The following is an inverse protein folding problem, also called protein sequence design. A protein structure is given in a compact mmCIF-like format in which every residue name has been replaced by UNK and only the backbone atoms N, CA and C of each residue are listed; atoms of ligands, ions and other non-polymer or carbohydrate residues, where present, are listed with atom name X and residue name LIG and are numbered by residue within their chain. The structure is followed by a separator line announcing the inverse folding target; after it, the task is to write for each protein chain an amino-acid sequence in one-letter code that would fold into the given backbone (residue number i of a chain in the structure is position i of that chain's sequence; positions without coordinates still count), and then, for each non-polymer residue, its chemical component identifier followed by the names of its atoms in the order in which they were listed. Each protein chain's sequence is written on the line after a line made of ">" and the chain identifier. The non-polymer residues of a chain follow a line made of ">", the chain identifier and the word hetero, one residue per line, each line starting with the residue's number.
data_IF_123970835995
#
_entry.id   IF_123970835995
#
_cell.length_a   1.000
_cell.length_b   1.000
_cell.length_c   1.000
_cell.angle_alpha   90.00
_cell.angle_beta   90.00
_cell.angle_gamma   90.00
#
_symmetry.space_group_name_H-M   'P 1'
#
loop_
_entity.id
_entity.type
_entity.pdbx_description
1 polymer ?
#
# COMPACT_ATOMS: atom_id res chain seq x y z
N UNK A 1 -26.20 -18.56 12.67
CA UNK A 1 -25.32 -18.80 13.18
C UNK A 1 -24.66 -18.96 11.79
N UNK A 2 -23.26 -17.91 11.60
CA UNK A 2 -21.96 -18.24 10.15
C UNK A 2 -21.32 -19.19 11.34
N UNK A 3 -20.49 -20.50 10.35
CA UNK A 3 -19.71 -21.26 10.56
C UNK A 3 -18.60 -20.28 10.86
N UNK A 4 -17.49 -20.71 11.32
CA UNK A 4 -16.23 -20.09 11.67
C UNK A 4 -15.67 -19.79 9.82
N UNK A 5 -15.70 -20.85 9.35
CA UNK A 5 -15.17 -20.36 7.75
C UNK A 5 -15.71 -19.29 7.42
N UNK A 6 -17.15 -19.27 7.31
CA UNK A 6 -17.53 -18.10 6.42
C UNK A 6 -16.97 -16.61 7.48
N UNK A 7 -17.19 -16.67 8.11
CA UNK A 7 -16.40 -15.73 9.19
C UNK A 7 -15.18 -15.09 8.67
N UNK A 8 -14.45 -16.34 8.81
CA UNK A 8 -12.99 -16.16 8.03
C UNK A 8 -12.98 -15.39 6.73
N UNK A 9 -13.90 -15.71 6.00
CA UNK A 9 -14.31 -15.63 4.32
C UNK A 9 -14.56 -14.29 4.00
N UNK A 10 -15.49 -13.57 5.13
CA UNK A 10 -16.15 -12.18 5.42
C UNK A 10 -14.68 -11.37 5.48
N UNK A 11 -14.06 -11.55 6.59
CA UNK A 11 -12.85 -10.74 7.40
C UNK A 11 -11.95 -10.79 6.38
N UNK A 12 -11.41 -11.76 5.44
CA UNK A 12 -10.65 -11.20 4.61
C UNK A 12 -11.36 -10.46 3.10
N UNK A 13 -11.98 -10.74 2.34
CA UNK A 13 -12.70 -10.13 1.75
C UNK A 13 -12.65 -8.71 2.05
N UNK A 14 -13.37 -8.25 3.03
CA UNK A 14 -13.51 -6.70 3.61
C UNK A 14 -12.30 -5.96 3.91
N UNK A 15 -11.15 -7.19 3.68
CA UNK A 15 -9.45 -6.59 4.08
C UNK A 15 -9.35 -6.44 2.54
N UNK A 16 -9.40 -6.99 1.92
CA UNK A 16 -8.74 -7.32 0.69
C UNK A 16 -9.89 -5.96 -0.09
N UNK A 17 -10.95 -5.68 -0.25
CA UNK A 17 -11.51 -4.30 -0.65
C UNK A 17 -11.38 -3.00 -0.16
N UNK A 18 -10.59 -3.21 1.41
CA UNK A 18 -10.66 -1.78 2.12
C UNK A 18 -9.10 -1.38 1.34
N UNK A 19 -8.12 -2.97 1.09
CA UNK A 19 -7.32 -2.81 0.39
C UNK A 19 -6.89 -1.71 -0.76
N UNK A 20 -8.07 -2.17 -2.21
CA UNK A 20 -8.59 -1.75 -3.29
C UNK A 20 -8.79 -0.41 -3.00
N UNK A 21 -9.48 -0.12 -1.89
CA UNK A 21 -10.21 1.27 -1.76
C UNK A 21 -8.97 2.34 -1.86
N UNK A 22 -7.94 1.45 -0.64
CA UNK A 22 -6.77 2.68 -0.12
C UNK A 22 -5.93 2.78 -1.38
N UNK A 23 -5.73 1.46 -2.22
CA UNK A 23 -4.78 2.03 -3.61
C UNK A 23 -5.67 2.76 -4.63
N UNK A 24 -7.10 3.06 -5.04
CA UNK A 24 -7.31 3.71 -5.77
C UNK A 24 -7.17 5.07 -5.17
N UNK A 25 -7.29 5.32 -3.82
CA UNK A 25 -7.77 6.63 -3.30
C UNK A 25 -6.15 7.20 -3.21
N UNK A 26 -4.92 6.67 -2.86
CA UNK A 26 -3.32 6.85 -3.23
C UNK A 26 -3.50 7.31 -4.72
N UNK A 27 -3.54 6.99 -5.41
CA UNK A 27 -3.46 7.12 -7.13
C UNK A 27 -4.22 8.27 -7.28
N UNK A 28 -5.65 8.16 -6.83
CA UNK A 28 -6.00 9.71 -7.16
C UNK A 28 -5.46 10.89 -6.39
N UNK A 29 -5.28 10.48 -5.27
CA UNK A 29 -4.09 11.49 -4.73
C UNK A 29 -2.63 11.81 -5.45
N UNK A 30 -2.17 11.46 -5.67
CA UNK A 30 -1.24 11.26 -6.59
C UNK A 30 -1.39 12.16 -7.85
N UNK A 31 -2.63 11.74 -8.27
CA UNK A 31 -3.06 12.30 -9.70
C UNK A 31 -3.72 13.69 -9.55
N UNK A 32 -4.09 14.32 -8.74
CA UNK A 32 -5.01 15.15 -7.87
C UNK A 32 -4.03 16.61 -7.63
N UNK A 33 -3.14 16.10 -6.49
CA UNK A 33 -1.87 16.73 -6.32
C UNK A 33 -0.35 17.01 -6.95
N UNK A 34 -0.74 16.20 -8.50
CA UNK A 34 0.81 16.30 -9.50
C UNK A 34 1.32 17.72 -9.82
N UNK A 35 -0.19 18.55 -9.82
CA UNK A 35 0.62 20.10 -9.99
C UNK A 35 0.87 20.89 -8.55
N UNK A 36 0.70 20.20 -7.90
CA UNK A 36 0.18 20.85 -6.49
C UNK A 36 1.78 21.53 -5.79
N UNK A 37 2.45 22.72 -5.32
CA UNK A 37 3.63 22.80 -4.83
C UNK A 37 3.21 21.89 -3.33
N UNK A 38 4.46 21.75 -2.85
CA UNK A 38 4.54 21.14 -1.53
C UNK A 38 4.06 21.67 -0.52
N UNK A 39 2.29 21.73 -0.09
CA UNK A 39 1.98 22.68 1.08
C UNK A 39 2.29 21.40 2.50
N UNK A 40 2.57 22.05 3.42
CA UNK A 40 2.25 21.39 4.79
C UNK A 40 1.56 20.56 5.34
N UNK A 41 0.05 20.36 4.33
CA UNK A 41 -0.71 19.80 4.18
C UNK A 41 -0.54 18.27 4.08
N UNK A 42 -0.16 18.24 2.70
CA UNK A 42 -0.20 17.36 1.60
C UNK A 42 1.51 16.40 1.98
N UNK A 43 2.51 17.47 2.69
CA UNK A 43 3.82 16.86 3.20
C UNK A 43 3.16 15.82 4.28
N UNK A 44 2.31 16.62 5.01
CA UNK A 44 1.73 15.65 6.78
C UNK A 44 1.09 14.34 6.14
N UNK A 45 0.17 14.79 5.22
CA UNK A 45 -1.11 13.55 4.78
C UNK A 45 -0.40 12.56 4.21
N UNK A 46 0.87 12.77 3.00
CA UNK A 46 1.54 11.89 2.49
C UNK A 46 2.20 10.75 3.28
N UNK A 47 3.17 11.49 4.63
CA UNK A 47 3.41 11.05 5.71
C UNK A 47 3.36 10.27 6.23
N UNK A 48 2.01 10.68 6.74
CA UNK A 48 1.42 9.90 7.84
C UNK A 48 0.88 8.43 7.22
N UNK A 49 0.54 8.21 5.90
CA UNK A 49 0.02 7.37 4.60
C UNK A 49 0.86 6.43 4.68
N UNK A 50 2.22 7.08 4.34
CA UNK A 50 3.32 6.32 4.13
C UNK A 50 3.93 5.43 5.50
N UNK A 51 3.91 6.06 6.32
CA UNK A 51 4.28 5.43 7.98
C UNK A 51 3.11 5.00 8.16
N UNK A 52 2.24 4.60 7.66
CA UNK A 52 1.20 3.56 8.47
C UNK A 52 0.76 2.60 7.29
N UNK A 53 1.45 2.77 6.47
CA UNK A 53 1.70 1.44 5.35
C UNK A 53 3.07 0.60 6.01
N UNK A 54 4.25 1.62 6.01
CA UNK A 54 5.38 1.09 6.41
C UNK A 54 5.14 -0.27 7.90
N UNK A 55 4.18 0.94 8.96
CA UNK A 55 3.96 -0.06 9.70
C UNK A 55 2.72 -1.49 9.56
N UNK A 56 1.95 -1.16 8.99
CA UNK A 56 1.36 -2.26 8.34
C UNK A 56 2.05 -3.67 8.13
N UNK A 57 2.79 -3.30 7.16
CA UNK A 57 3.85 -4.49 6.36
C UNK A 57 4.79 -4.49 7.04
N UNK A 58 5.67 -4.32 7.64
CA UNK A 58 6.50 -4.45 9.00
C UNK A 58 6.59 -5.46 9.66
N UNK A 59 5.65 -5.98 10.12
CA UNK A 59 5.29 -7.24 10.99
C UNK A 59 5.59 -6.53 12.92
N UNK A 60 5.20 -5.33 12.82
CA UNK A 60 5.59 -4.64 13.84
C UNK A 60 3.80 -4.47 14.76
N UNK A 61 3.02 -4.55 14.12
CA UNK A 61 1.16 -4.69 14.66
C UNK A 61 1.16 -6.00 15.75
N UNK A 62 1.69 -7.12 15.17
CA UNK A 62 1.97 -8.48 15.52
C UNK A 62 2.20 -8.40 17.13
N UNK A 63 3.61 -7.07 17.35
CA UNK A 63 4.12 -7.29 18.80
C UNK A 63 3.46 -6.56 20.04
N UNK A 64 2.70 -5.63 18.52
CA UNK A 64 2.05 -4.41 19.83
C UNK A 64 0.61 -4.92 20.43
N UNK A 65 -0.15 -5.60 19.34
CA UNK A 65 -1.53 -5.47 19.27
C UNK A 65 -1.73 -6.86 20.23
N UNK A 66 -2.88 -6.87 20.69
CA UNK A 66 -3.33 -8.19 21.41
C UNK A 66 -3.46 -9.06 20.99
N UNK A 67 -3.26 -10.57 21.14
CA UNK A 67 -2.91 -12.02 20.61
C UNK A 67 -4.63 -12.09 19.75
N UNK A 68 -5.54 -11.49 20.87
CA UNK A 68 -7.05 -11.77 20.38
C UNK A 68 -7.43 -10.74 18.95
N UNK A 69 -6.48 -10.26 18.53
CA UNK A 69 -6.94 -9.14 16.86
C UNK A 69 -5.75 -9.70 15.91
N UNK A 70 -4.43 -10.17 16.83
CA UNK A 70 -3.28 -10.28 15.95
C UNK A 70 -3.71 -11.50 15.08
N UNK A 71 -4.05 -12.49 15.13
CA UNK A 71 -4.54 -14.03 14.85
C UNK A 71 -5.36 -13.60 13.21
N UNK A 72 -5.85 -12.60 13.01
CA UNK A 72 -6.19 -12.00 11.98
C UNK A 72 -5.61 -11.44 10.77
N UNK A 73 -4.30 -11.14 10.87
CA UNK A 73 -3.46 -10.45 10.52
C UNK A 73 -2.36 -11.06 10.49
N UNK A 74 -1.77 -12.33 11.33
CA UNK A 74 -0.31 -12.70 11.08
C UNK A 74 -0.98 -14.51 11.23
N UNK A 75 -1.76 -14.90 10.58
CA UNK A 75 -1.28 -16.74 9.71
C UNK A 75 -0.41 -16.52 9.12
N UNK A 76 0.46 -17.94 9.16
CA UNK A 76 1.68 -17.63 8.03
C UNK A 76 1.53 -17.64 6.45
N UNK A 77 0.00 -17.90 6.27
CA UNK A 77 -0.47 -17.17 5.15
C UNK A 77 -0.81 -15.56 4.79
N UNK A 78 -0.78 -14.99 6.07
CA UNK A 78 -0.79 -13.86 5.54
C UNK A 78 0.13 -13.13 5.64
N UNK A 79 1.57 -14.04 6.26
CA UNK A 79 2.92 -13.56 6.36
C UNK A 79 3.26 -13.49 5.28
N UNK A 80 3.50 -14.85 4.46
CA UNK A 80 3.45 -15.17 3.16
C UNK A 80 3.28 -13.89 1.95
N UNK A 81 1.84 -13.62 2.05
CA UNK A 81 1.47 -12.75 0.92
C UNK A 81 1.64 -11.25 1.24
N UNK A 82 1.92 -10.75 2.23
CA UNK A 82 2.91 -10.03 2.79
C UNK A 82 4.02 -9.43 2.16
N UNK A 83 4.54 -10.79 1.79
CA UNK A 83 6.06 -10.73 1.50
C UNK A 83 6.41 -10.51 -0.05
N UNK A 84 5.44 -11.19 -0.46
CA UNK A 84 5.20 -11.67 -1.95
C UNK A 84 4.43 -10.39 -2.41
N UNK A 85 3.43 -9.96 -2.02
CA UNK A 85 3.45 -8.07 -2.15
C UNK A 85 4.18 -7.06 -1.56
N UNK A 86 4.85 -7.16 -1.23
CA UNK A 86 6.31 -6.14 -0.76
C UNK A 86 7.25 -5.98 -1.80
N UNK A 87 7.04 -7.56 -2.41
CA UNK A 87 8.55 -7.62 -3.69
C UNK A 87 7.89 -7.14 -4.87
N UNK A 88 6.12 -7.16 -5.30
CA UNK A 88 6.02 -6.38 -5.98
C UNK A 88 5.99 -5.30 -6.17
N UNK A 89 5.18 -4.54 -4.63
CA UNK A 89 5.50 -3.19 -4.40
C UNK A 89 6.97 -2.65 -4.94
N UNK A 90 7.84 -3.06 -4.32
CA UNK A 90 9.53 -2.72 -4.30
C UNK A 90 9.79 -2.69 -6.30
N UNK A 91 9.16 -3.69 -7.14
CA UNK A 91 9.79 -3.12 -8.38
C UNK A 91 8.58 -2.32 -9.02
N UNK A 92 7.62 -2.17 -8.56
CA UNK A 92 6.48 -1.13 -8.86
C UNK A 92 7.16 0.28 -8.27
N UNK A 93 7.70 0.75 -7.47
CA UNK A 93 8.96 1.71 -6.75
C UNK A 93 9.48 1.77 -8.20
N UNK A 94 10.65 0.76 -8.15
CA UNK A 94 11.78 0.91 -9.11
C UNK A 94 11.13 0.96 -11.00
N UNK A 95 10.63 0.53 -11.09
CA UNK A 95 9.47 1.04 -12.20
C UNK A 95 9.55 2.56 -12.77
N UNK A 96 8.76 2.84 -11.74
CA UNK A 96 7.91 4.29 -11.38
C UNK A 96 9.27 4.87 -11.12
N UNK A 97 10.50 5.17 -10.66
CA UNK A 97 11.68 5.85 -10.74
C UNK A 97 12.06 5.85 -12.02
N UNK A 98 12.91 4.52 -12.45
CA UNK A 98 12.87 4.59 -14.37
C UNK A 98 12.26 5.17 -15.01
N UNK A 99 10.73 5.31 -14.84
CA UNK A 99 9.79 5.54 -15.50
C UNK A 99 10.04 7.62 -15.88
N UNK A 100 10.34 7.68 -14.41
CA UNK A 100 10.37 8.91 -14.27
C UNK A 100 12.13 9.59 -14.64
N UNK A 101 12.58 8.90 -14.74
CA UNK A 101 14.31 9.52 -15.13
C UNK A 101 14.24 9.64 -16.69
N UNK A 102 13.17 8.65 -17.40
CA UNK A 102 13.14 8.41 -18.42
C UNK A 102 11.85 9.86 -18.96
N UNK A 103 11.65 10.65 -18.32
CA UNK A 103 10.63 11.82 -18.43
C UNK A 103 11.04 12.93 -18.04
N UNK A 104 11.93 12.82 -16.95
CA UNK A 104 12.39 14.27 -16.36
C UNK A 104 13.66 14.69 -17.60
N UNK A 105 14.20 14.13 -18.31
CA UNK A 105 14.87 14.37 -19.60
C UNK A 105 14.37 15.10 -20.83
N UNK A 106 12.40 14.72 -20.92
CA UNK A 106 12.02 15.21 -22.34
C UNK A 106 11.02 16.05 -21.66
N UNK A 107 10.09 16.42 -20.59
CA UNK A 107 9.06 17.29 -20.81
C UNK A 107 9.07 18.23 -19.42
N UNK A 108 8.97 17.65 -18.06
CA UNK A 108 8.89 18.64 -16.98
C UNK A 108 9.54 18.04 -15.55
N UNK A 109 10.28 19.23 -15.13
CA UNK A 109 11.42 19.03 -13.81
C UNK A 109 10.74 19.39 -12.73
N UNK A 110 10.50 17.82 -12.33
CA UNK A 110 9.88 17.29 -11.09
C UNK A 110 11.22 17.56 -9.54
N UNK A 111 10.28 18.35 -8.64
CA UNK A 111 11.16 18.34 -7.68
C UNK A 111 10.97 16.90 -6.53
N UNK A 112 12.08 17.04 -5.95
CA UNK A 112 12.57 15.84 -5.60
C UNK A 112 11.71 15.40 -4.01
N UNK A 113 10.71 16.36 -3.61
CA UNK A 113 9.32 15.84 -3.05
C UNK A 113 8.26 15.04 -3.94
N UNK A 114 8.09 15.48 -5.06
CA UNK A 114 7.05 15.11 -5.97
C UNK A 114 7.38 13.65 -6.95
N UNK A 115 8.86 13.54 -7.17
CA UNK A 115 9.72 12.31 -7.21
C UNK A 115 9.51 11.19 -6.29
N UNK A 116 9.84 11.69 -5.02
CA UNK A 116 9.66 10.59 -3.93
C UNK A 116 8.24 10.33 -4.01
N UNK A 117 7.38 11.51 -3.71
CA UNK A 117 5.32 10.80 -3.43
C UNK A 117 5.29 9.57 -4.81
N UNK A 118 5.69 9.80 -6.19
CA UNK A 118 5.23 9.29 -7.34
C UNK A 118 5.45 7.64 -6.56
N UNK A 119 6.91 7.56 -6.34
CA UNK A 119 7.78 6.13 -6.56
C UNK A 119 6.96 5.60 -5.17
N UNK A 120 7.23 6.34 -4.16
CA UNK A 120 6.49 5.91 -2.83
C UNK A 120 5.12 4.99 -2.76
N UNK A 121 4.40 6.07 -3.31
CA UNK A 121 2.70 5.93 -4.13
C UNK A 121 2.37 4.80 -5.09
N UNK A 122 3.07 4.65 -5.97
CA UNK A 122 3.74 3.69 -6.64
C UNK A 122 3.95 2.29 -6.38
N UNK A 123 4.65 2.15 -5.32
CA UNK A 123 5.41 0.91 -4.38
C UNK A 123 3.95 0.50 -3.55
N UNK A 124 3.25 1.78 -3.05
CA UNK A 124 2.45 1.66 -1.72
C UNK A 124 1.00 1.07 -2.33
N UNK A 125 0.71 1.38 -3.02
CA UNK A 125 -0.66 0.94 -4.31
C UNK A 125 -0.20 -0.34 -4.88
N UNK A 126 0.53 -0.76 -5.26
CA UNK A 126 0.98 -1.87 -6.00
C UNK A 126 1.10 -3.30 -4.81
N UNK A 127 1.74 -2.84 -3.52
CA UNK A 127 1.70 -3.91 -2.32
C UNK A 127 0.27 -4.05 -2.02
N UNK A 128 -0.73 -2.97 -2.09
CA UNK A 128 -1.80 -2.95 -1.36
C UNK A 128 -2.82 -4.13 -2.63
N UNK A 129 -2.50 -3.78 -3.90
CA UNK A 129 -3.21 -4.58 -5.01
C UNK A 129 -3.04 -5.88 -4.76
N UNK A 130 -1.62 -6.39 -5.06
CA UNK A 130 -0.89 -7.27 -4.85
C UNK A 130 -1.75 -7.97 -3.46
N UNK A 131 -1.66 -7.38 -2.34
CA UNK A 131 -2.47 -8.30 -1.30
C UNK A 131 -3.56 -8.87 -1.46
N UNK A 132 -4.30 -7.31 -1.65
CA UNK A 132 -5.60 -7.68 -1.83
C UNK A 132 -6.29 -8.71 -2.26
N UNK A 133 -5.39 -8.76 -3.82
CA UNK A 133 -5.37 -10.13 -4.80
C UNK A 133 -5.25 -11.12 -4.15
N UNK A 134 -4.24 -11.40 -3.40
CA UNK A 134 -3.96 -12.61 -2.78
C UNK A 134 -4.91 -12.91 -2.12
N UNK A 135 -5.10 -12.18 -0.86
CA UNK A 135 -6.59 -12.37 -0.02
C UNK A 135 -7.55 -12.44 -0.34
N UNK A 136 -8.27 -12.43 -1.74
CA UNK A 136 -9.49 -12.98 -2.52
C UNK A 136 -9.10 -14.19 -3.01
N UNK A 137 -8.18 -14.53 -3.92
CA UNK A 137 -7.72 -15.86 -4.16
C UNK A 137 -7.60 -16.84 -3.37
N UNK A 138 -7.44 -16.29 -2.15
CA UNK A 138 -7.77 -17.38 -0.99
C UNK A 138 -8.53 -17.43 0.48
N UNK A 139 -9.88 -16.63 -0.03
CA UNK A 139 -11.01 -16.86 0.31
C UNK A 139 -11.85 -17.73 -0.55
#
# INVERSE_FOLDING_TARGET
>A
MLTEIERAERGRTTMAITFYICAVAIVLMEVSAFNETASPALIASFMTISATYAFIFSGLPHRIMPASRSHFFYDETARDFRRDALAVGFWASLASAGALVCVDGFIVPLSAFQALRIVTGAGIAATLIANATLELRAA
#
